data_IF_174092205512
#
_entry.id   IF_174092205512
#
_cell.length_a   1.000
_cell.length_b   1.000
_cell.length_c   1.000
_cell.angle_alpha   90.00
_cell.angle_beta   90.00
_cell.angle_gamma   90.00
#
_symmetry.space_group_name_H-M   'P 1'
#
loop_
_entity.id
_entity.type
_entity.pdbx_description
1 polymer ?
#
# COMPACT_ATOMS: atom_id res chain seq x y z
N UNK A 1 17.16 12.80 55.43
CA UNK A 1 16.95 11.66 56.22
C UNK A 1 16.33 10.80 55.60
N UNK A 2 17.00 10.01 55.70
CA UNK A 2 16.44 7.94 55.81
C UNK A 2 16.15 7.30 54.42
N UNK A 3 17.71 6.91 53.85
CA UNK A 3 17.94 6.02 52.74
C UNK A 3 16.94 4.47 53.23
N UNK A 4 16.44 3.83 52.54
CA UNK A 4 16.45 2.53 52.70
C UNK A 4 16.71 1.43 51.35
N UNK A 5 17.58 1.30 51.37
CA UNK A 5 18.53 0.52 50.35
C UNK A 5 17.46 -1.43 50.77
N UNK A 6 16.84 -1.64 49.83
CA UNK A 6 16.52 -3.56 49.72
C UNK A 6 16.79 -3.77 48.88
N UNK A 7 18.30 -4.91 49.11
CA UNK A 7 19.17 -5.52 48.87
C UNK A 7 18.38 -7.13 48.71
N UNK A 8 17.91 -7.59 47.42
CA UNK A 8 17.32 -9.15 47.78
C UNK A 8 17.80 -9.87 46.56
N UNK A 9 18.53 -11.16 46.44
CA UNK A 9 19.15 -11.90 46.59
C UNK A 9 18.28 -13.10 45.39
N UNK A 10 19.31 -13.27 44.11
CA UNK A 10 18.68 -13.78 43.10
C UNK A 10 18.71 -15.45 43.61
N UNK A 11 18.27 -16.23 43.13
CA UNK A 11 18.55 -17.92 43.23
C UNK A 11 18.94 -18.13 42.19
N UNK A 12 19.87 -18.74 41.32
CA UNK A 12 20.95 -19.68 40.66
C UNK A 12 20.12 -21.07 41.02
N UNK A 13 19.48 -21.76 39.89
CA UNK A 13 18.92 -22.99 39.80
C UNK A 13 19.20 -23.29 38.63
N UNK A 14 19.96 -24.53 38.82
CA UNK A 14 21.35 -25.59 37.86
C UNK A 14 20.02 -25.99 36.52
N UNK A 15 20.95 -26.02 35.45
CA UNK A 15 21.11 -27.60 34.67
C UNK A 15 20.45 -28.66 34.80
N UNK A 16 19.76 -29.45 33.92
CA UNK A 16 19.41 -30.72 33.54
C UNK A 16 19.43 -30.71 32.22
N UNK A 17 20.93 -31.34 31.35
CA UNK A 17 20.61 -32.01 30.48
C UNK A 17 20.57 -33.46 30.16
N UNK A 18 20.17 -33.42 29.57
CA UNK A 18 19.88 -35.07 28.46
C UNK A 18 18.89 -34.94 27.43
N UNK A 19 19.16 -34.91 26.50
CA UNK A 19 20.14 -36.16 25.83
C UNK A 19 19.27 -36.86 24.78
N UNK A 20 19.18 -37.18 23.17
CA UNK A 20 19.07 -37.81 22.71
C UNK A 20 19.01 -37.33 20.86
N UNK A 21 20.02 -37.98 20.68
CA UNK A 21 19.91 -38.03 18.92
C UNK A 21 19.15 -39.68 18.33
N UNK A 22 19.57 -39.50 17.02
CA UNK A 22 18.81 -39.58 16.10
C UNK A 22 18.31 -40.68 15.53
N UNK A 23 17.35 -40.68 14.68
CA UNK A 23 16.95 -42.29 13.80
C UNK A 23 17.13 -41.72 12.33
N UNK A 24 17.58 -41.99 11.89
CA UNK A 24 18.24 -43.03 10.46
C UNK A 24 17.02 -43.13 9.76
N UNK A 25 17.27 -43.09 8.48
CA UNK A 25 17.13 -43.33 7.12
C UNK A 25 16.13 -44.67 6.93
N UNK A 26 15.18 -44.54 6.05
CA UNK A 26 14.69 -45.43 5.38
C UNK A 26 14.51 -45.10 3.57
N UNK A 27 15.47 -45.26 2.93
CA UNK A 27 15.69 -45.69 1.27
C UNK A 27 14.84 -46.49 1.02
N UNK A 28 13.55 -45.98 0.50
CA UNK A 28 12.83 -47.16 -0.97
C UNK A 28 12.51 -46.76 -1.94
N UNK A 29 13.28 -46.60 -3.34
CA UNK A 29 13.71 -47.49 -3.78
C UNK A 29 12.14 -46.94 -5.17
N UNK A 30 12.43 -46.04 -6.08
CA UNK A 30 11.46 -46.20 -7.25
C UNK A 30 11.72 -47.33 -8.37
N UNK A 31 10.74 -47.17 -9.11
CA UNK A 31 10.72 -48.15 -10.09
C UNK A 31 10.58 -47.11 -11.77
N UNK A 32 11.78 -47.55 -12.04
CA UNK A 32 11.45 -47.13 -13.50
C UNK A 32 10.52 -47.73 -14.16
N UNK A 33 9.82 -47.16 -15.52
CA UNK A 33 8.89 -47.81 -16.38
C UNK A 33 9.31 -47.06 -17.77
N UNK A 34 9.93 -47.03 -18.48
CA UNK A 34 10.06 -46.94 -20.05
C UNK A 34 9.06 -46.52 -21.04
N UNK A 35 9.55 -45.72 -22.37
CA UNK A 35 8.40 -44.99 -22.49
C UNK A 35 8.17 -45.88 -24.26
N UNK A 36 6.78 -45.08 -24.56
CA UNK A 36 5.64 -45.93 -25.51
C UNK A 36 5.24 -44.65 -26.41
N UNK A 37 5.99 -45.30 -27.25
CA UNK A 37 6.14 -44.63 -28.92
C UNK A 37 4.67 -44.36 -29.29
N UNK A 38 4.95 -42.61 -29.96
CA UNK A 38 4.20 -42.61 -30.86
C UNK A 38 2.97 -43.08 -31.46
N UNK A 39 1.80 -42.12 -32.52
CA UNK A 39 1.34 -42.39 -33.18
C UNK A 39 1.03 -40.79 -33.74
N UNK A 40 0.71 -40.75 -34.97
CA UNK A 40 0.48 -39.63 -35.82
C UNK A 40 -0.92 -38.69 -35.61
N UNK A 41 0.16 -37.31 -36.59
CA UNK A 41 -1.47 -36.78 -36.38
C UNK A 41 -2.14 -36.72 -37.47
N UNK A 42 -3.15 -36.39 -37.64
CA UNK A 42 -3.77 -35.81 -38.79
C UNK A 42 -3.95 -34.68 -38.65
N UNK A 43 -3.97 -33.67 -39.57
CA UNK A 43 -4.18 -31.68 -40.09
C UNK A 43 -5.12 -31.43 -39.34
N UNK A 44 -5.38 -30.39 -39.12
CA UNK A 44 -6.88 -29.38 -38.60
C UNK A 44 -6.74 -28.08 -39.54
N UNK A 45 -7.70 -28.24 -40.41
CA UNK A 45 -8.04 -27.05 -41.46
C UNK A 45 -7.94 -26.15 -40.04
N UNK A 46 -7.41 -24.85 -40.94
CA UNK A 46 -7.87 -23.55 -40.15
C UNK A 46 -9.18 -22.36 -40.34
N UNK A 47 -9.55 -22.04 -38.76
CA UNK A 47 -11.00 -21.93 -39.09
C UNK A 47 -10.57 -20.14 -39.70
N UNK A 48 -11.91 -19.85 -40.57
CA UNK A 48 -11.78 -18.75 -41.11
C UNK A 48 -11.92 -17.78 -40.38
N UNK A 49 -11.18 -16.27 -41.00
CA UNK A 49 -11.01 -15.07 -40.52
C UNK A 49 -12.03 -14.48 -40.06
N UNK A 50 -12.58 -14.38 -38.66
CA UNK A 50 -13.75 -13.38 -37.83
C UNK A 50 -13.60 -12.20 -38.78
N UNK A 51 -14.50 -11.60 -38.83
CA UNK A 51 -14.11 -9.96 -39.31
C UNK A 51 -13.86 -9.32 -38.40
N UNK A 52 -13.29 -8.10 -38.34
CA UNK A 52 -12.82 -7.37 -37.72
C UNK A 52 -14.04 -6.18 -37.26
N UNK A 53 -13.62 -6.18 -35.97
CA UNK A 53 -14.72 -5.18 -35.58
C UNK A 53 -14.23 -3.49 -35.94
N UNK A 54 -15.39 -3.10 -35.84
CA UNK A 54 -14.65 -1.62 -36.23
C UNK A 54 -13.72 -1.01 -35.03
N UNK A 55 -12.76 -0.52 -35.19
CA UNK A 55 -11.67 0.28 -34.44
C UNK A 55 -12.35 1.64 -33.81
N UNK A 56 -12.39 1.57 -32.76
CA UNK A 56 -13.07 2.16 -32.11
C UNK A 56 -12.20 3.23 -31.85
N UNK A 57 -12.56 4.99 -32.39
CA UNK A 57 -12.40 5.78 -32.56
C UNK A 57 -11.90 6.39 -31.41
N UNK A 58 -10.55 7.15 -30.94
CA UNK A 58 -9.66 7.73 -30.09
C UNK A 58 -11.15 8.58 -29.76
N UNK A 59 -11.29 8.49 -28.57
CA UNK A 59 -11.95 9.49 -27.83
C UNK A 59 -11.50 10.55 -27.69
N UNK A 60 -11.99 11.62 -27.99
CA UNK A 60 -11.78 12.98 -27.45
C UNK A 60 -11.45 12.93 -26.23
N UNK A 61 -9.76 13.78 -26.73
CA UNK A 61 -9.45 13.90 -24.80
C UNK A 61 -10.37 15.25 -24.06
N UNK A 62 -10.54 14.41 -23.11
CA UNK A 62 -11.49 15.65 -22.00
C UNK A 62 -10.93 16.39 -21.95
N UNK A 63 -11.27 17.84 -22.11
CA UNK A 63 -11.28 19.22 -22.05
C UNK A 63 -10.11 19.26 -20.54
N UNK A 64 -9.08 19.54 -20.82
CA UNK A 64 -7.98 19.77 -19.66
C UNK A 64 -8.63 21.18 -18.82
N UNK A 65 -9.44 20.86 -17.90
CA UNK A 65 -9.26 21.52 -16.45
C UNK A 65 -7.99 22.73 -16.83
N UNK A 66 -8.30 23.92 -17.36
CA UNK A 66 -7.13 24.85 -17.73
C UNK A 66 -6.43 24.96 -15.80
N UNK A 67 -5.36 25.13 -16.25
CA UNK A 67 -5.01 25.31 -14.86
C UNK A 67 -4.75 26.17 -13.74
N UNK A 68 -6.26 26.64 -13.48
CA UNK A 68 -6.42 27.76 -12.41
C UNK A 68 -5.60 27.30 -11.30
N UNK A 69 -4.82 28.38 -10.68
CA UNK A 69 -4.25 28.27 -9.49
C UNK A 69 -5.35 27.79 -8.46
N UNK A 70 -4.85 27.20 -7.70
CA UNK A 70 -5.36 26.83 -6.53
C UNK A 70 -6.38 27.97 -6.03
N UNK A 71 -7.58 27.89 -5.68
CA UNK A 71 -8.73 28.71 -4.96
C UNK A 71 -7.97 29.31 -3.51
N UNK A 72 -8.32 30.56 -3.08
CA UNK A 72 -8.19 31.23 -1.99
C UNK A 72 -8.22 30.32 -0.72
N UNK A 73 -9.19 29.11 -0.50
CA UNK A 73 -9.52 28.08 0.54
C UNK A 73 -8.50 27.31 0.27
N UNK A 74 -8.16 26.53 -0.75
CA UNK A 74 -7.21 25.63 -1.00
C UNK A 74 -5.63 26.40 -0.99
N UNK A 75 -5.48 27.57 -1.02
CA UNK A 75 -4.15 28.25 -0.52
C UNK A 75 -4.28 28.24 0.73
N UNK A 76 -4.95 28.24 1.54
CA UNK A 76 -5.38 28.10 2.97
C UNK A 76 -4.73 27.17 3.57
N UNK A 77 -5.43 26.27 3.13
CA UNK A 77 -4.94 24.37 3.22
C UNK A 77 -3.70 24.45 3.39
N UNK A 78 -3.10 24.46 1.95
CA UNK A 78 -1.53 24.15 1.32
C UNK A 78 -0.69 24.90 2.65
N UNK A 79 -1.28 26.22 3.11
CA UNK A 79 -0.23 26.54 3.81
C UNK A 79 -0.01 25.89 5.12
N UNK A 80 -0.86 25.45 5.76
CA UNK A 80 -0.57 25.06 7.08
C UNK A 80 -0.09 23.31 6.58
N UNK A 81 0.58 23.24 5.43
CA UNK A 81 1.83 21.78 5.17
C UNK A 81 3.03 22.23 5.70
N UNK A 82 3.83 21.77 5.84
CA UNK A 82 5.20 22.17 6.02
C UNK A 82 5.77 22.50 4.43
N UNK A 83 6.94 22.67 3.75
CA UNK A 83 7.83 22.96 2.81
C UNK A 83 8.03 21.38 2.08
N UNK A 84 8.24 20.91 1.79
CA UNK A 84 8.28 21.29 0.51
C UNK A 84 6.87 21.00 -0.07
N UNK A 85 5.44 20.18 0.60
CA UNK A 85 3.89 19.95 0.25
C UNK A 85 3.75 21.05 0.07
N UNK A 86 3.57 22.17 1.13
CA UNK A 86 2.85 23.36 0.86
C UNK A 86 2.72 24.17 -0.48
N UNK A 87 3.90 23.82 -1.48
CA UNK A 87 4.48 24.25 -3.02
C UNK A 87 3.73 23.05 -3.85
N UNK A 88 2.94 21.79 -3.53
CA UNK A 88 2.67 20.97 -4.66
C UNK A 88 1.62 21.25 -5.81
N UNK A 89 2.00 20.97 -6.64
CA UNK A 89 0.78 20.94 -7.68
C UNK A 89 -0.29 20.50 -7.55
N UNK A 90 -1.77 21.26 -7.27
CA UNK A 90 -3.13 19.99 -7.47
C UNK A 90 -3.45 19.53 -8.72
N UNK A 91 -3.34 20.23 -9.92
CA UNK A 91 -3.06 19.43 -10.57
C UNK A 91 -2.50 18.34 -11.12
N UNK A 92 -1.08 18.39 -11.01
CA UNK A 92 -0.82 16.73 -10.92
C UNK A 92 -0.74 15.90 -9.38
N UNK A 93 -0.93 16.75 -8.70
CA UNK A 93 -1.42 16.09 -7.25
C UNK A 93 -2.78 14.75 -8.03
N UNK A 94 -3.58 15.29 -8.40
CA UNK A 94 -4.85 15.16 -8.88
C UNK A 94 -4.89 13.74 -10.22
N UNK A 95 -3.67 13.99 -10.77
CA UNK A 95 -3.28 13.18 -11.99
C UNK A 95 -2.84 11.62 -11.32
N UNK A 96 -1.79 12.23 -10.20
CA UNK A 96 -0.99 11.14 -9.52
C UNK A 96 -2.34 10.20 -8.61
N UNK A 97 -2.96 11.06 -8.00
CA UNK A 97 -4.53 10.64 -6.95
C UNK A 97 -5.77 9.47 -7.66
N UNK A 98 -5.17 9.39 -9.02
CA UNK A 98 -6.08 8.70 -9.73
C UNK A 98 -5.52 7.28 -9.61
N UNK A 99 -4.24 6.92 -8.88
CA UNK A 99 -3.88 5.34 -8.94
C UNK A 99 -4.67 5.57 -7.62
N UNK A 100 -4.85 6.02 -6.76
CA UNK A 100 -5.66 5.42 -5.48
C UNK A 100 -7.17 5.43 -5.46
N UNK A 101 -7.97 5.94 -6.71
CA UNK A 101 -9.12 6.34 -6.60
C UNK A 101 -9.75 4.95 -6.47
N UNK A 102 -9.17 3.99 -6.54
CA UNK A 102 -9.52 2.65 -7.41
C UNK A 102 -10.21 1.70 -5.70
N UNK A 103 -9.36 2.44 -4.73
CA UNK A 103 -9.52 1.41 -3.64
C UNK A 103 -9.94 2.55 -2.46
N UNK A 104 -9.51 4.20 -2.68
CA UNK A 104 -9.83 4.89 -1.48
C UNK A 104 -10.95 5.73 -2.65
N UNK A 105 -11.94 6.49 -0.95
CA UNK A 105 -12.35 7.32 -1.49
C UNK A 105 -12.03 8.87 -0.51
N UNK A 106 -12.24 9.96 -0.58
CA UNK A 106 -11.36 10.94 -0.45
C UNK A 106 -12.54 12.12 -0.19
N UNK A 107 -13.17 11.82 -0.28
CA UNK A 107 -14.62 12.80 -0.23
C UNK A 107 -15.14 12.39 0.98
N UNK A 108 -15.86 13.43 1.79
CA UNK A 108 -16.66 14.17 3.28
C UNK A 108 -17.71 12.68 3.25
N UNK A 109 -17.91 11.82 3.71
CA UNK A 109 -18.60 11.02 4.25
C UNK A 109 -18.83 9.56 3.01
N UNK A 110 -17.77 9.97 2.27
CA UNK A 110 -17.53 8.36 1.32
C UNK A 110 -16.91 7.07 2.36
N UNK A 111 -17.28 5.93 1.68
CA UNK A 111 -17.45 4.67 2.34
C UNK A 111 -15.62 4.12 2.45
N UNK A 112 -15.63 3.20 2.95
CA UNK A 112 -14.27 2.39 3.07
C UNK A 112 -14.74 1.80 1.97
N UNK A 113 -13.48 1.35 0.83
CA UNK A 113 -13.50 0.28 0.11
C UNK A 113 -12.69 -0.66 0.04
N UNK A 114 -11.74 -1.39 -0.87
CA UNK A 114 -10.74 -1.81 -0.64
C UNK A 114 -9.48 -1.25 0.42
N UNK A 115 -9.43 -0.07 0.39
CA UNK A 115 -8.64 1.14 1.30
C UNK A 115 -9.59 1.95 2.86
N UNK A 116 -9.35 1.96 3.19
CA UNK A 116 -9.89 3.20 3.90
C UNK A 116 -10.30 4.43 3.49
N UNK A 117 -11.77 5.20 3.78
CA UNK A 117 -11.66 6.36 3.19
C UNK A 117 -10.51 7.42 3.73
N UNK A 118 -10.50 8.26 3.14
CA UNK A 118 -8.94 9.04 3.33
C UNK A 118 -9.93 10.42 4.17
N UNK A 119 -11.16 10.72 3.94
CA UNK A 119 -11.36 12.23 4.83
C UNK A 119 -11.34 12.33 5.79
N UNK A 120 -10.49 13.79 5.91
CA UNK A 120 -10.02 13.56 7.64
C UNK A 120 -8.93 12.95 7.98
N UNK A 121 -7.93 12.66 7.12
CA UNK A 121 -7.01 11.78 7.52
C UNK A 121 -5.99 12.30 8.09
N UNK A 122 -5.17 13.50 7.68
CA UNK A 122 -4.49 14.50 8.36
C UNK A 122 -4.24 14.68 9.71
N UNK A 123 -3.46 14.05 10.86
CA UNK A 123 -4.03 14.16 12.22
C UNK A 123 -4.27 12.98 12.89
N UNK A 124 -4.93 12.22 11.75
CA UNK A 124 -6.08 11.18 12.56
C UNK A 124 -4.48 10.12 12.79
N UNK A 125 -4.56 9.15 13.83
CA UNK A 125 -3.53 8.01 14.39
C UNK A 125 -4.55 6.72 12.93
N UNK A 126 -3.32 6.55 12.66
CA UNK A 126 -3.04 5.39 11.71
C UNK A 126 -3.74 4.17 12.32
N UNK A 127 -4.53 3.43 11.36
CA UNK A 127 -5.52 2.16 11.52
C UNK A 127 -6.77 2.11 12.63
N UNK A 128 -7.29 3.72 12.99
CA UNK A 128 -7.95 3.81 13.35
C UNK A 128 -9.68 4.27 12.36
N UNK A 129 -9.46 4.39 10.88
CA UNK A 129 -10.68 4.77 10.47
C UNK A 129 -11.97 3.41 11.18
N UNK A 130 -12.79 4.12 11.20
CA UNK A 130 -14.24 3.48 12.06
C UNK A 130 -14.74 2.43 10.57
N UNK A 131 -15.08 1.04 11.27
CA UNK A 131 -15.43 -0.03 10.21
C UNK A 131 -14.57 -0.66 9.14
N UNK A 132 -12.69 -0.04 8.70
CA UNK A 132 -11.99 -0.72 8.47
C UNK A 132 -11.21 -2.00 9.17
N UNK A 133 -11.25 -2.81 7.99
CA UNK A 133 -10.28 -4.31 9.03
C UNK A 133 -8.70 -3.54 8.58
N UNK A 134 -8.25 -2.83 8.95
CA UNK A 134 -6.70 -2.97 9.07
C UNK A 134 -5.67 -4.31 9.24
N UNK A 135 -4.52 -4.10 8.90
CA UNK A 135 -3.38 -5.32 9.23
C UNK A 135 -3.30 -4.93 10.40
N UNK A 136 -3.12 -6.32 11.57
CA UNK A 136 -2.28 -6.32 12.79
C UNK A 136 -1.49 -5.29 12.78
N UNK A 137 -0.29 -5.69 11.60
CA UNK A 137 1.02 -4.18 11.71
C UNK A 137 0.40 -2.79 11.37
N UNK A 138 -0.49 -2.27 11.00
CA UNK A 138 -0.94 -0.94 10.90
C UNK A 138 -1.72 -0.37 12.16
N UNK A 139 -2.37 -1.60 12.49
CA UNK A 139 -3.42 -1.16 14.15
C UNK A 139 -2.48 -0.76 15.14
N UNK A 140 -1.00 -1.42 15.02
CA UNK A 140 -0.27 -1.14 16.21
C UNK A 140 0.60 0.04 16.00
N UNK A 141 0.98 0.76 15.23
CA UNK A 141 1.92 1.51 14.91
C UNK A 141 2.13 2.86 15.67
N UNK A 142 1.00 3.47 16.08
CA UNK A 142 0.40 4.30 17.08
C UNK A 142 1.08 5.57 16.41
N UNK A 143 1.44 5.99 15.16
CA UNK A 143 1.58 7.40 15.01
C UNK A 143 0.47 7.42 14.04
N UNK A 144 0.47 9.14 14.30
CA UNK A 144 -0.75 10.31 13.02
C UNK A 144 0.00 10.76 11.83
N UNK A 145 -1.08 10.43 10.99
CA UNK A 145 -0.91 10.69 9.59
C UNK A 145 -0.67 12.75 9.10
N UNK A 146 0.84 12.89 8.98
CA UNK A 146 1.25 14.16 8.60
C UNK A 146 1.68 13.52 7.63
N UNK A 147 2.01 14.98 6.30
CA UNK A 147 2.95 14.91 5.21
C UNK A 147 4.43 14.50 5.20
N UNK A 148 4.90 14.31 6.09
CA UNK A 148 6.72 12.91 6.20
C UNK A 148 5.83 11.89 6.29
N UNK A 149 4.94 11.41 7.13
CA UNK A 149 4.55 10.17 7.10
C UNK A 149 4.17 9.72 6.13
N UNK A 150 3.15 10.30 5.25
CA UNK A 150 2.41 10.18 3.77
C UNK A 150 3.29 9.94 2.68
N UNK A 151 4.89 10.62 2.65
CA UNK A 151 5.85 11.03 2.20
C UNK A 151 6.46 9.50 1.73
N UNK A 152 6.69 9.25 3.46
CA UNK A 152 7.50 7.89 3.24
C UNK A 152 6.65 6.32 3.01
N UNK A 153 5.37 6.44 3.48
CA UNK A 153 4.31 5.88 3.24
C UNK A 153 4.15 6.18 1.28
N UNK A 154 3.51 6.71 1.11
CA UNK A 154 3.81 6.76 -0.63
C UNK A 154 5.12 6.26 -1.41
N UNK A 155 6.40 6.65 -1.13
CA UNK A 155 7.39 5.70 -1.50
C UNK A 155 7.48 4.64 -1.54
N UNK A 156 7.42 3.80 -0.61
CA UNK A 156 7.30 2.45 -0.39
C UNK A 156 6.54 1.58 0.81
N UNK A 157 5.44 1.63 0.50
CA UNK A 157 4.10 0.93 1.30
C UNK A 157 5.08 -0.20 2.27
N UNK A 158 5.64 -1.06 1.43
CA UNK A 158 6.13 -2.20 1.89
C UNK A 158 7.20 -2.01 3.10
N UNK A 159 8.23 -1.51 2.05
CA UNK A 159 9.25 -1.05 3.12
C UNK A 159 9.16 -0.32 4.40
N UNK A 160 7.99 0.84 4.45
CA UNK A 160 7.91 1.72 5.79
C UNK A 160 7.06 0.42 6.81
N UNK A 161 6.18 0.14 6.12
CA UNK A 161 5.07 -0.89 7.06
C UNK A 161 5.15 -2.52 6.85
N UNK A 162 6.01 -3.15 6.49
CA UNK A 162 6.11 -4.69 6.24
C UNK A 162 4.59 -5.13 7.04
N UNK A 163 4.29 -6.42 6.46
CA UNK A 163 2.66 -6.55 6.24
C UNK A 163 1.96 -6.07 6.23
N UNK A 164 1.99 -4.98 5.69
CA UNK A 164 0.15 -3.90 5.13
C UNK A 164 -0.26 -4.50 4.37
N UNK A 165 -1.46 -4.35 3.93
CA UNK A 165 -2.80 -5.31 2.86
C UNK A 165 -2.28 -3.91 1.84
N UNK A 166 -1.59 -3.24 2.14
CA UNK A 166 -1.56 -2.34 0.29
C UNK A 166 -1.64 -2.41 -0.77
N UNK A 167 -1.84 -2.81 -1.98
CA UNK A 167 -0.84 -3.27 -2.37
C UNK A 167 -0.51 -2.36 -3.93
N UNK A 168 0.15 -1.36 -3.71
CA UNK A 168 0.69 -0.42 -4.18
C UNK A 168 2.17 -0.51 -4.17
N UNK A 169 2.70 0.06 -5.26
CA UNK A 169 4.18 -0.33 -5.38
C UNK A 169 4.99 1.10 -4.93
N UNK A 170 4.84 2.23 -4.89
CA UNK A 170 4.71 3.69 -4.12
C UNK A 170 5.08 4.13 -5.54
N UNK A 171 5.16 5.63 -5.04
CA UNK A 171 5.77 6.73 -5.87
C UNK A 171 6.87 7.31 -6.21
N UNK A 172 7.86 6.54 -7.67
CA UNK A 172 8.94 7.08 -7.22
C UNK A 172 10.26 8.61 -6.88
N UNK A 173 9.16 9.33 -7.94
CA UNK A 173 9.25 10.63 -8.18
C UNK A 173 8.96 11.47 -6.85
N UNK A 174 10.11 12.26 -6.03
CA UNK A 174 9.47 13.06 -4.83
C UNK A 174 8.46 13.78 -5.37
N UNK A 175 8.42 14.47 -6.66
CA UNK A 175 7.56 15.71 -7.10
C UNK A 175 6.26 15.00 -7.26
N UNK A 176 5.91 14.23 -7.60
CA UNK A 176 5.05 13.39 -8.19
C UNK A 176 3.98 13.19 -6.75
N UNK A 177 5.05 12.57 -5.44
CA UNK A 177 4.66 12.62 -3.70
C UNK A 177 4.28 13.96 -2.95
N UNK A 178 5.43 14.88 -3.42
CA UNK A 178 4.63 16.31 -2.78
C UNK A 178 3.24 16.64 -3.63
N UNK A 179 3.16 16.49 -4.81
CA UNK A 179 2.02 16.99 -5.18
C UNK A 179 0.82 16.06 -4.76
N UNK A 180 0.56 15.20 -4.93
CA UNK A 180 -0.29 13.79 -4.81
C UNK A 180 -0.79 14.22 -2.94
N UNK A 181 0.61 14.79 -2.23
CA UNK A 181 0.17 15.19 -0.82
C UNK A 181 -0.77 16.24 -0.83
N UNK A 182 -0.06 17.65 -1.30
CA UNK A 182 -0.96 18.65 -1.17
C UNK A 182 -2.40 18.41 -1.85
N UNK A 183 -2.66 17.35 -2.88
CA UNK A 183 -4.34 16.91 -3.34
C UNK A 183 -4.67 16.47 -1.90
N UNK A 184 -4.46 15.64 -1.71
CA UNK A 184 -4.93 14.69 -0.46
C UNK A 184 -5.08 16.09 0.78
N UNK A 185 -4.48 16.33 0.81
CA UNK A 185 -4.51 17.73 2.07
C UNK A 185 -5.67 18.12 1.89
N UNK A 186 -5.55 19.07 1.18
CA UNK A 186 -6.83 20.05 0.02
C UNK A 186 -8.26 19.28 -0.17
N UNK A 187 -8.09 18.08 -0.36
CA UNK A 187 -9.43 17.11 -1.01
C UNK A 187 -10.15 16.75 0.13
N UNK A 188 -9.12 16.39 1.26
CA UNK A 188 -9.47 15.25 2.61
C UNK A 188 -10.31 16.47 3.83
N UNK A 189 -10.02 17.46 3.20
CA UNK A 189 -10.26 18.77 4.42
C UNK A 189 -12.16 19.60 3.64
N UNK A 190 -12.24 19.23 2.66
CA UNK A 190 -13.66 19.75 2.27
C UNK A 190 -14.50 18.47 2.76
#
# INVERSE_FOLDING_TARGET
MMIRTSLALIPLMALVACGQAPQSAKTETAPEATPSKEAAAPATPAPAAAPAAPAAAPAAPAPAAAAAGPSPEDAKILASLPAPYSEGDLANGRRQFAKCRSCHVIEKGGDNRVGPALHGMFGRTAGTVPGFNYSPALKGVGFTWDAEKLDQWLADPKGFLPRNRMSFVGLKQEKDRRDVIAYIKVESAK
#
